data_IF_247025682868
#
_entry.id   IF_247025682868
#
_cell.length_a   1.000
_cell.length_b   1.000
_cell.length_c   1.000
_cell.angle_alpha   90.00
_cell.angle_beta   90.00
_cell.angle_gamma   90.00
#
_symmetry.space_group_name_H-M   'P 1'
#
loop_
_entity.id
_entity.type
_entity.pdbx_description
1 polymer ?
#
# COMPACT_ATOMS: atom_id res chain seq x y z
N UNK A 1 19.33 -22.18 -2.16
CA UNK A 1 18.62 -22.73 -3.48
C UNK A 1 17.96 -21.25 -4.09
N UNK A 2 18.32 -21.64 -5.39
CA UNK A 2 18.70 -20.60 -6.64
C UNK A 2 16.88 -21.06 -6.84
N UNK A 3 16.33 -20.06 -6.74
CA UNK A 3 14.63 -19.54 -6.53
C UNK A 3 14.64 -19.30 -8.20
N UNK A 4 14.12 -20.70 -9.05
CA UNK A 4 13.50 -20.81 -10.63
C UNK A 4 12.98 -19.71 -11.18
N UNK A 5 12.19 -18.75 -10.31
CA UNK A 5 10.98 -17.87 -10.92
C UNK A 5 11.39 -16.55 -11.02
N UNK A 6 11.23 -16.30 -11.92
CA UNK A 6 11.09 -14.46 -12.33
C UNK A 6 9.74 -13.81 -11.19
N UNK A 7 10.60 -12.48 -11.01
CA UNK A 7 9.41 -11.52 -10.42
C UNK A 7 8.19 -11.68 -11.39
N UNK A 8 7.19 -11.85 -10.75
CA UNK A 8 6.16 -11.81 -11.35
C UNK A 8 4.93 -10.30 -10.66
N UNK A 9 5.57 -9.19 -10.23
CA UNK A 9 4.98 -8.07 -9.60
C UNK A 9 4.01 -7.26 -11.08
N UNK A 10 2.58 -7.47 -11.09
CA UNK A 10 1.90 -6.93 -11.77
C UNK A 10 2.49 -5.33 -12.37
N UNK A 11 2.96 -5.24 -13.30
CA UNK A 11 2.53 -3.47 -14.04
C UNK A 11 1.25 -3.15 -14.80
N UNK A 12 1.16 -2.19 -15.54
CA UNK A 12 0.41 -1.90 -16.64
C UNK A 12 0.64 -2.11 -17.78
N UNK A 13 1.98 -2.47 -18.18
CA UNK A 13 2.56 -2.68 -19.25
C UNK A 13 2.87 -4.33 -19.37
N UNK A 14 3.03 -5.08 -18.50
CA UNK A 14 3.14 -6.23 -17.69
C UNK A 14 2.17 -7.24 -16.81
N UNK A 15 1.06 -7.02 -17.53
CA UNK A 15 -0.29 -7.19 -16.98
C UNK A 15 -0.36 -9.15 -16.59
N UNK A 16 -1.09 -9.11 -15.15
CA UNK A 16 -0.73 -10.16 -14.54
C UNK A 16 -2.37 -11.31 -14.86
N UNK A 17 -1.99 -12.26 -15.22
CA UNK A 17 -3.47 -12.95 -15.45
C UNK A 17 -4.01 -13.58 -14.11
N UNK A 18 -5.10 -12.60 -13.60
CA UNK A 18 -6.12 -13.40 -12.41
C UNK A 18 -7.37 -13.89 -13.13
N UNK A 19 -7.94 -14.48 -12.50
CA UNK A 19 -9.31 -15.64 -13.40
C UNK A 19 -10.34 -14.47 -13.70
N UNK A 20 -10.90 -13.32 -13.14
CA UNK A 20 -11.69 -12.35 -13.64
C UNK A 20 -10.69 -11.27 -14.95
N UNK A 21 -9.79 -12.24 -15.44
CA UNK A 21 -8.70 -11.12 -16.46
C UNK A 21 -7.73 -10.29 -15.90
N UNK A 22 -6.95 -9.58 -17.15
CA UNK A 22 -5.67 -8.35 -16.69
C UNK A 22 -5.96 -8.10 -15.65
N UNK A 23 -5.05 -7.53 -15.10
CA UNK A 23 -4.36 -7.22 -13.71
C UNK A 23 -3.36 -6.00 -13.98
N UNK A 24 -3.74 -4.44 -13.63
CA UNK A 24 -2.88 -3.37 -14.04
C UNK A 24 -2.72 -2.41 -12.87
N UNK A 25 -1.22 -2.40 -12.43
CA UNK A 25 -1.02 -1.81 -11.47
C UNK A 25 -0.59 -0.31 -11.43
N UNK A 26 -1.38 0.85 -10.76
CA UNK A 26 -0.68 2.22 -11.35
C UNK A 26 0.28 2.46 -9.98
N UNK A 27 1.49 2.85 -10.20
CA UNK A 27 2.13 3.27 -9.30
C UNK A 27 2.00 5.20 -8.96
N UNK A 28 1.44 4.71 -7.37
CA UNK A 28 1.15 6.54 -6.60
C UNK A 28 2.40 6.86 -6.18
N UNK A 29 3.84 7.60 -6.56
CA UNK A 29 4.74 8.13 -5.61
C UNK A 29 4.32 8.91 -4.00
N UNK A 30 4.31 8.04 -2.98
CA UNK A 30 4.04 8.77 -1.60
C UNK A 30 2.17 8.99 -1.74
N UNK A 31 1.41 8.32 -2.48
CA UNK A 31 0.15 7.61 -2.39
C UNK A 31 -0.70 9.34 -2.97
N UNK A 32 -0.09 10.16 -3.77
CA UNK A 32 -0.64 11.57 -3.89
C UNK A 32 -1.08 10.86 -5.49
N UNK A 33 -2.92 11.63 -5.70
CA UNK A 33 -3.45 11.54 -6.78
C UNK A 33 -4.03 12.72 -7.31
N UNK A 34 -3.83 13.18 -7.99
CA UNK A 34 -4.93 14.25 -8.44
C UNK A 34 -6.04 14.47 -8.62
N UNK A 35 -6.51 15.13 -8.68
CA UNK A 35 -8.48 15.61 -8.77
C UNK A 35 -8.70 14.91 -10.08
N UNK A 36 -7.44 15.12 -11.20
CA UNK A 36 -7.90 15.14 -12.64
C UNK A 36 -7.64 13.75 -12.46
N UNK A 37 -6.24 12.68 -12.03
CA UNK A 37 -5.66 11.83 -12.01
C UNK A 37 -6.88 10.64 -11.61
N UNK A 38 -7.87 11.05 -10.67
CA UNK A 38 -8.92 10.46 -9.67
C UNK A 38 -9.88 10.27 -11.17
N UNK A 39 -10.45 11.62 -11.97
CA UNK A 39 -11.61 11.28 -12.73
C UNK A 39 -11.20 10.35 -14.18
N UNK A 40 -9.83 10.26 -14.29
CA UNK A 40 -9.45 9.50 -15.24
C UNK A 40 -8.98 7.78 -15.08
N UNK A 41 -8.82 8.31 -13.97
CA UNK A 41 -9.13 6.62 -13.07
C UNK A 41 -10.80 5.98 -13.05
N UNK A 42 -11.29 6.97 -12.99
CA UNK A 42 -12.75 6.65 -12.84
C UNK A 42 -13.48 6.11 -14.27
N UNK A 43 -13.13 6.91 -15.41
CA UNK A 43 -13.31 6.41 -16.85
C UNK A 43 -12.64 5.11 -16.94
N UNK A 44 -11.19 4.94 -16.76
CA UNK A 44 -10.57 3.71 -17.18
C UNK A 44 -10.82 2.30 -16.56
N UNK A 45 -11.49 2.61 -15.50
CA UNK A 45 -12.90 1.52 -14.77
C UNK A 45 -13.68 1.20 -15.17
N UNK A 46 -14.44 2.42 -15.65
CA UNK A 46 -16.04 1.74 -16.56
C UNK A 46 -15.69 1.49 -17.86
N UNK A 47 -14.46 2.18 -18.78
CA UNK A 47 -14.78 2.33 -20.18
C UNK A 47 -13.69 0.48 -19.87
N UNK A 48 -12.38 0.40 -19.37
CA UNK A 48 -11.60 -1.12 -19.61
C UNK A 48 -11.16 -1.62 -18.31
N UNK A 49 -12.39 -1.54 -17.48
CA UNK A 49 -11.90 -2.27 -15.87
C UNK A 49 -13.10 -3.43 -15.84
N UNK A 50 -13.15 -3.66 -14.72
CA UNK A 50 -14.55 -5.11 -14.03
C UNK A 50 -15.40 -3.49 -13.00
N UNK A 51 -15.17 -2.39 -13.14
CA UNK A 51 -15.86 -1.22 -12.74
C UNK A 51 -15.16 -0.53 -11.39
N UNK A 52 -14.56 -1.40 -10.72
CA UNK A 52 -13.81 -1.11 -9.77
C UNK A 52 -12.14 -0.74 -9.78
N UNK A 53 -11.98 0.05 -8.92
CA UNK A 53 -10.24 0.46 -8.26
C UNK A 53 -9.95 -0.20 -6.84
N UNK A 54 -9.14 -0.78 -6.64
CA UNK A 54 -8.53 -1.45 -5.61
C UNK A 54 -6.96 -0.67 -4.97
N UNK A 55 -7.33 -0.05 -3.98
CA UNK A 55 -6.77 0.35 -3.50
C UNK A 55 -5.52 -0.87 -2.09
N UNK A 56 -4.53 -0.53 -2.37
CA UNK A 56 -3.36 -1.59 -2.25
C UNK A 56 -2.45 -1.45 -0.92
N UNK A 57 -2.37 -2.29 -0.35
CA UNK A 57 -0.97 -2.37 1.09
C UNK A 57 0.16 -1.18 0.89
N UNK A 58 0.20 -0.87 -0.10
CA UNK A 58 1.27 0.18 -0.73
C UNK A 58 0.97 1.36 -1.27
N UNK A 59 -0.37 1.95 -1.15
CA UNK A 59 -0.52 3.42 -0.92
C UNK A 59 -0.68 3.53 -3.20
N UNK A 60 -0.58 2.00 -4.18
CA UNK A 60 -1.02 2.53 -5.10
C UNK A 60 -2.65 2.22 -5.11
N UNK A 61 -2.57 1.86 -6.85
CA UNK A 61 -4.26 1.66 -7.09
C UNK A 61 -3.99 0.22 -8.37
N UNK A 62 -4.96 -0.27 -8.29
CA UNK A 62 -5.10 -1.58 -9.00
C UNK A 62 -6.53 -1.69 -9.77
N UNK A 63 -6.30 -2.19 -11.01
CA UNK A 63 -7.48 -2.09 -11.77
C UNK A 63 -7.20 -3.75 -12.22
N UNK A 64 -8.62 -4.53 -12.43
CA UNK A 64 -9.05 -5.21 -12.46
C UNK A 64 -9.51 -5.78 -13.82
N UNK A 65 -9.63 -7.05 -14.25
CA UNK A 65 -10.94 -7.49 -15.42
C UNK A 65 -10.45 -6.46 -16.20
N UNK A 66 -9.04 -6.22 -16.81
CA UNK A 66 -8.85 -5.19 -17.96
C UNK A 66 -9.48 -5.64 -19.29
N UNK A 67 -10.14 -4.88 -20.10
CA UNK A 67 -10.73 -5.43 -21.21
C UNK A 67 -10.23 -4.35 -22.33
N UNK A 68 -9.85 -4.83 -23.53
CA UNK A 68 -9.49 -3.94 -24.86
C UNK A 68 -8.11 -3.65 -24.17
N UNK A 69 -8.01 -2.75 -25.50
CA UNK A 69 -6.51 -2.08 -25.44
C UNK A 69 -6.69 -0.35 -25.28
N UNK A 70 -5.43 0.09 -24.82
CA UNK A 70 -5.39 1.51 -24.69
C UNK A 70 -5.18 1.84 -23.43
N UNK A 71 -5.15 1.39 -22.15
CA UNK A 71 -5.22 1.30 -21.20
C UNK A 71 -3.93 1.60 -20.79
N UNK A 72 -2.86 1.65 -20.99
CA UNK A 72 -1.39 2.29 -20.80
C UNK A 72 -1.55 3.32 -21.45
N UNK A 73 -1.90 3.82 -22.47
CA UNK A 73 -1.95 5.15 -23.22
C UNK A 73 -2.59 6.36 -22.46
N UNK A 74 -3.78 5.67 -21.76
CA UNK A 74 -4.77 6.77 -21.53
C UNK A 74 -4.01 7.00 -19.74
N UNK A 75 -3.56 6.39 -19.06
CA UNK A 75 -2.63 6.44 -18.19
C UNK A 75 -1.76 7.21 -18.31
N UNK A 76 -0.92 6.53 -19.33
CA UNK A 76 0.48 7.58 -19.65
C UNK A 76 0.26 9.20 -19.89
N UNK A 77 -0.99 9.30 -20.56
CA UNK A 77 -1.40 11.02 -21.03
C UNK A 77 -1.71 11.73 -19.77
N UNK A 78 -2.11 10.85 -18.79
CA UNK A 78 -2.61 11.74 -17.74
C UNK A 78 -1.29 11.68 -16.58
N UNK A 79 -0.33 11.17 -16.55
CA UNK A 79 1.06 10.73 -15.92
C UNK A 79 0.55 9.91 -14.54
N UNK A 80 0.00 9.07 -15.20
CA UNK A 80 -0.06 7.87 -14.05
C UNK A 80 0.82 6.60 -14.33
N UNK A 81 1.58 7.13 -15.18
CA UNK A 81 2.53 6.03 -15.81
C UNK A 81 4.52 6.68 -15.30
N UNK A 82 5.28 5.86 -14.61
CA UNK A 82 6.51 6.95 -14.15
C UNK A 82 7.35 6.45 -15.06
N UNK A 83 7.53 5.75 -15.97
CA UNK A 83 8.10 5.53 -16.73
C UNK A 83 7.38 3.68 -17.49
N UNK A 84 7.74 3.33 -18.73
CA UNK A 84 7.20 2.01 -19.34
C UNK A 84 8.58 1.36 -18.45
N UNK A 85 9.91 1.07 -18.07
CA UNK A 85 10.86 0.26 -18.09
C UNK A 85 10.99 0.55 -16.58
N UNK A 86 9.94 1.49 -15.61
CA UNK A 86 10.55 1.22 -13.97
C UNK A 86 8.95 1.29 -13.27
N UNK A 87 7.78 0.68 -14.48
CA UNK A 87 6.53 0.80 -13.60
C UNK A 87 6.47 -0.12 -12.96
N UNK A 88 7.27 -1.79 -12.69
CA UNK A 88 7.53 -2.68 -12.59
C UNK A 88 8.64 -2.28 -10.98
N UNK A 89 9.17 -1.74 -10.92
CA UNK A 89 10.00 -1.18 -9.33
C UNK A 89 8.80 -0.58 -8.56
N UNK A 90 8.84 -0.88 -7.06
CA UNK A 90 7.55 -0.85 -6.72
C UNK A 90 7.68 0.75 -6.10
N UNK A 91 6.16 0.86 -5.20
CA UNK A 91 6.20 1.98 -5.06
C UNK A 91 7.29 2.87 -3.74
N UNK A 92 7.30 4.37 -3.80
CA UNK A 92 7.98 5.08 -3.00
C UNK A 92 6.57 4.88 -1.86
N UNK A 93 6.61 4.76 -0.45
CA UNK A 93 5.71 4.87 0.40
C UNK A 93 6.11 6.29 0.82
N UNK A 94 5.15 7.32 1.71
CA UNK A 94 5.85 8.53 2.37
C UNK A 94 4.36 8.47 3.51
N UNK A 95 4.72 8.80 4.40
CA UNK A 95 3.87 9.55 5.81
C UNK A 95 3.00 9.95 5.20
N UNK A 96 1.55 9.86 5.26
CA UNK A 96 0.50 10.69 4.56
C UNK A 96 0.24 11.76 4.76
N UNK A 97 0.39 11.67 6.19
CA UNK A 97 -0.21 13.32 6.34
C UNK A 97 0.44 14.25 6.85
N UNK A 98 2.07 13.84 5.83
CA UNK A 98 3.63 15.04 5.89
C UNK A 98 2.73 16.25 5.56
N UNK A 99 3.03 16.83 5.95
CA UNK A 99 2.95 18.61 5.53
C UNK A 99 1.26 18.55 5.68
N UNK A 100 0.55 18.23 6.59
CA UNK A 100 -0.54 17.96 6.77
C UNK A 100 -1.50 18.23 7.88
N UNK A 101 -0.33 17.52 8.88
CA UNK A 101 -0.68 16.99 10.29
C UNK A 101 0.73 16.18 11.09
N UNK A 102 0.63 17.02 12.07
CA UNK A 102 2.23 16.91 12.60
C UNK A 102 2.92 16.32 11.78
N UNK A 103 4.16 15.59 12.64
CA UNK A 103 5.29 14.95 11.63
C UNK A 103 6.79 16.14 11.63
N UNK A 104 8.01 15.55 11.91
CA UNK A 104 9.33 16.64 11.87
C UNK A 104 9.52 17.13 10.74
N UNK A 105 9.26 16.61 9.63
CA UNK A 105 9.97 16.96 8.35
C UNK A 105 8.33 16.66 7.20
N UNK A 106 8.50 17.33 6.05
CA UNK A 106 7.91 17.61 5.14
C UNK A 106 8.46 16.61 3.80
N UNK A 107 8.17 15.45 3.92
CA UNK A 107 8.72 14.12 3.00
C UNK A 107 7.81 14.36 1.27
N UNK A 108 6.85 14.66 1.53
CA UNK A 108 6.14 14.93 0.23
C UNK A 108 6.56 14.68 -1.63
N UNK A 109 7.63 16.01 -0.93
CA UNK A 109 8.76 16.45 -2.20
C UNK A 109 9.75 15.28 -2.35
N UNK A 110 10.21 14.74 -1.16
CA UNK A 110 11.23 13.94 -1.54
C UNK A 110 10.66 12.14 -2.18
N UNK A 111 9.82 11.97 -1.77
CA UNK A 111 8.52 11.22 -2.78
C UNK A 111 8.73 11.13 -4.28
N UNK A 112 8.49 12.67 -4.74
CA UNK A 112 8.28 12.62 -6.04
C UNK A 112 9.71 12.89 -6.76
N UNK A 113 10.58 13.15 -5.62
CA UNK A 113 12.43 13.73 -5.90
C UNK A 113 12.44 12.26 -6.55
N UNK A 114 12.37 11.15 -5.50
CA UNK A 114 12.82 9.96 -5.73
C UNK A 114 12.49 9.38 -6.90
N UNK A 115 11.43 9.05 -7.43
CA UNK A 115 10.39 8.37 -8.18
C UNK A 115 11.30 9.18 -9.81
N UNK A 116 11.12 10.75 -9.58
CA UNK A 116 11.69 10.96 -11.24
C UNK A 116 13.65 10.39 -10.92
N UNK A 117 14.26 10.78 -10.08
CA UNK A 117 15.86 10.27 -9.99
C UNK A 117 15.80 8.59 -10.09
N UNK A 118 14.87 8.03 -9.43
CA UNK A 118 14.98 6.66 -9.99
C UNK A 118 14.69 6.71 -11.42
N UNK A 119 13.77 7.31 -12.07
CA UNK A 119 13.73 6.69 -13.47
C UNK A 119 14.54 7.24 -14.64
N UNK A 120 15.78 8.17 -13.68
CA UNK A 120 16.58 8.90 -14.46
C UNK A 120 17.99 7.30 -14.39
N UNK A 121 17.67 6.66 -13.84
CA UNK A 121 18.82 5.68 -13.77
C UNK A 121 18.70 4.16 -13.87
N UNK A 122 18.67 4.18 -15.33
CA UNK A 122 18.72 2.30 -15.98
C UNK A 122 18.81 0.99 -15.48
N UNK A 123 20.17 0.95 -15.15
CA UNK A 123 20.40 0.14 -13.66
C UNK A 123 19.31 -0.13 -12.83
N UNK A 124 18.23 0.83 -12.41
CA UNK A 124 17.54 0.39 -11.24
C UNK A 124 16.47 -0.38 -11.88
N UNK A 125 15.96 0.27 -12.89
CA UNK A 125 14.84 -0.77 -13.79
C UNK A 125 14.92 -2.24 -13.22
N UNK A 126 16.31 -2.83 -13.03
CA UNK A 126 16.37 -4.21 -12.63
C UNK A 126 15.91 -4.52 -11.46
N UNK A 127 15.25 -3.06 -10.27
CA UNK A 127 15.28 -3.73 -8.91
C UNK A 127 13.71 -4.66 -9.20
N UNK A 128 13.87 -5.87 -7.80
CA UNK A 128 13.04 -6.22 -7.40
C UNK A 128 11.81 -5.70 -7.96
N UNK A 129 10.12 -5.77 -7.97
CA UNK A 129 9.25 -5.34 -8.12
C UNK A 129 8.38 -5.35 -6.34
N UNK A 130 9.35 -6.48 -5.81
CA UNK A 130 9.49 -6.10 -4.05
C UNK A 130 9.89 -5.13 -3.66
N UNK A 131 11.44 -4.91 -3.44
CA UNK A 131 11.85 -3.48 -3.16
C UNK A 131 10.92 -2.21 -2.83
N UNK A 132 10.92 -1.59 -1.78
CA UNK A 132 10.04 -1.00 -1.29
C UNK A 132 10.97 0.22 -0.60
N UNK A 133 10.67 1.52 -1.35
CA UNK A 133 11.15 2.75 -0.38
C UNK A 133 10.27 3.25 0.04
N UNK A 134 11.03 4.11 1.56
CA UNK A 134 10.05 4.85 2.18
C UNK A 134 10.25 6.00 2.89
N UNK A 135 9.56 7.33 3.02
CA UNK A 135 9.82 7.79 3.43
C UNK A 135 9.01 8.68 4.78
N UNK A 136 9.73 8.44 5.84
CA UNK A 136 8.82 8.69 7.26
C UNK A 136 9.02 10.08 8.27
N UNK A 137 8.14 11.03 8.10
CA UNK A 137 8.28 12.24 8.56
C UNK A 137 8.79 12.48 9.95
N UNK A 138 8.87 10.89 10.91
CA UNK A 138 9.28 11.32 12.20
C UNK A 138 7.99 10.48 13.39
N UNK A 139 6.72 10.19 12.43
CA UNK A 139 5.77 9.65 13.07
C UNK A 139 5.96 7.98 13.65
N UNK A 140 7.26 7.49 12.31
CA UNK A 140 7.10 5.73 12.39
C UNK A 140 5.89 5.08 11.78
N UNK A 141 5.10 5.85 10.98
CA UNK A 141 4.17 5.08 10.99
C UNK A 141 4.25 4.30 9.64
N UNK A 142 5.22 4.77 8.25
CA UNK A 142 5.35 3.92 7.02
C UNK A 142 6.63 3.17 7.61
N UNK A 143 7.46 4.14 8.49
CA UNK A 143 8.87 3.41 8.82
C UNK A 143 8.10 1.57 9.46
N UNK A 144 7.37 1.65 10.21
CA UNK A 144 6.43 0.40 10.53
C UNK A 144 6.43 -0.51 9.42
N UNK A 145 6.63 0.02 8.34
CA UNK A 145 6.02 -0.77 6.94
C UNK A 145 7.23 -2.17 6.19
N UNK A 146 8.20 -1.82 7.03
CA UNK A 146 9.45 -3.18 6.60
C UNK A 146 9.71 -2.80 5.37
N UNK A 147 10.07 -0.87 4.53
CA UNK A 147 10.46 -0.94 3.34
C UNK A 147 11.74 -1.16 3.46
N UNK A 148 12.74 -1.86 2.57
CA UNK A 148 13.87 -2.43 2.13
C UNK A 148 15.05 -1.02 2.94
N UNK A 149 14.36 -0.25 2.24
CA UNK A 149 15.31 1.07 2.32
C UNK A 149 14.13 2.72 2.70
N UNK A 150 14.54 3.45 3.91
CA UNK A 150 13.52 4.18 4.62
C UNK A 150 14.71 5.34 4.77
N UNK A 151 14.26 6.67 4.62
CA UNK A 151 14.41 7.83 5.32
C UNK A 151 13.44 8.13 6.67
N UNK A 152 13.64 8.52 7.74
CA UNK A 152 12.88 8.75 8.70
C UNK A 152 13.99 10.01 9.35
N UNK A 153 12.72 10.53 9.45
CA UNK A 153 13.16 11.82 9.82
C UNK A 153 13.68 11.76 11.63
N UNK A 154 14.31 12.76 12.36
CA UNK A 154 14.62 12.48 13.65
C UNK A 154 14.69 14.08 14.06
N UNK A 155 14.87 15.32 13.18
CA UNK A 155 14.66 16.89 13.28
C UNK A 155 14.06 17.04 11.48
N UNK A 156 13.62 17.82 11.69
CA UNK A 156 13.02 18.99 10.59
C UNK A 156 14.36 18.81 9.44
N UNK A 157 15.48 18.49 10.06
CA UNK A 157 16.36 18.83 9.03
C UNK A 157 17.24 17.42 8.25
N UNK A 158 16.95 16.87 9.66
CA UNK A 158 17.82 15.56 9.28
C UNK A 158 17.24 14.22 9.92
N UNK A 159 17.76 12.81 9.22
CA UNK A 159 16.65 11.13 9.85
C UNK A 159 18.10 10.53 9.68
N UNK A 160 17.12 9.52 10.53
CA UNK A 160 18.39 8.00 9.81
C UNK A 160 18.03 7.24 8.48
N UNK A 161 18.58 5.95 8.44
CA UNK A 161 18.36 5.29 7.04
C UNK A 161 18.41 4.13 8.29
N UNK A 162 16.69 3.85 7.51
CA UNK A 162 16.37 1.85 8.01
C UNK A 162 16.72 1.36 7.25
N UNK A 163 17.05 0.35 7.20
CA UNK A 163 16.94 -1.08 6.54
C UNK A 163 16.36 -2.06 6.73
N UNK A 164 15.43 -2.72 5.94
CA UNK A 164 14.31 -3.60 5.89
C UNK A 164 13.72 -2.99 7.44
N UNK A 165 13.41 -1.99 7.96
CA UNK A 165 13.06 -1.49 9.09
C UNK A 165 13.72 -1.51 10.38
N UNK A 166 14.59 -1.81 10.13
CA UNK A 166 15.75 -1.74 11.24
C UNK A 166 16.54 -0.74 11.18
N UNK A 167 16.70 0.35 12.18
CA UNK A 167 17.47 1.69 12.24
C UNK A 167 19.20 1.09 12.23
N UNK A 168 20.00 1.41 10.95
CA UNK A 168 21.33 1.57 10.74
C UNK A 168 22.13 2.38 11.37
N UNK A 169 21.85 3.10 12.04
CA UNK A 169 22.71 4.59 12.76
C UNK A 169 23.01 5.14 11.56
N UNK A 170 22.67 5.40 10.57
CA UNK A 170 23.29 6.36 9.55
C UNK A 170 22.52 7.34 9.54
N UNK A 171 22.78 8.89 9.63
CA UNK A 171 22.37 9.85 9.77
C UNK A 171 22.87 10.67 8.61
N UNK A 172 21.82 11.37 7.89
CA UNK A 172 21.25 11.94 6.53
C UNK A 172 20.20 13.35 6.45
N UNK A 173 21.29 14.10 6.45
CA UNK A 173 20.10 15.38 6.22
C UNK A 173 19.13 15.59 4.97
N UNK A 174 17.93 16.23 5.49
CA UNK A 174 17.09 15.65 4.33
C UNK A 174 17.32 15.93 2.90
N UNK A 175 18.23 16.82 2.47
CA UNK A 175 18.83 16.98 1.19
C UNK A 175 19.46 16.37 0.75
N UNK A 176 20.02 15.22 1.94
CA UNK A 176 20.99 14.08 1.17
C UNK A 176 20.04 12.81 1.13
N UNK A 177 18.61 13.10 2.05
CA UNK A 177 17.93 11.39 1.86
C UNK A 177 17.64 11.09 0.66
N UNK A 178 17.34 11.72 -0.82
CA UNK A 178 16.87 11.08 -2.11
C UNK A 178 18.16 10.18 -2.22
N UNK A 179 19.12 10.88 -2.41
CA UNK A 179 20.50 10.52 -2.90
C UNK A 179 21.01 9.10 -1.85
N UNK A 180 21.01 9.70 -1.29
CA UNK A 180 21.19 7.99 0.17
C UNK A 180 20.22 7.12 -0.44
N UNK A 181 18.88 6.76 -0.60
CA UNK A 181 18.21 5.94 -0.74
C UNK A 181 18.29 5.25 -2.06
N UNK A 182 19.21 6.13 -3.21
CA UNK A 182 19.72 5.50 -4.31
C UNK A 182 20.48 4.88 -4.06
N UNK A 183 21.91 5.47 -3.40
CA UNK A 183 23.02 4.60 -3.46
C UNK A 183 22.35 3.40 -2.69
N UNK A 184 21.61 2.80 -1.57
CA UNK A 184 21.43 1.73 -0.88
C UNK A 184 20.89 1.12 -1.73
N UNK A 185 20.24 1.51 -2.73
CA UNK A 185 19.22 0.97 -3.95
C UNK A 185 20.54 0.40 -5.14
N UNK A 186 21.23 0.68 -5.29
CA UNK A 186 22.16 0.85 -5.99
C UNK A 186 23.05 -0.62 -5.51
N UNK A 187 23.52 -0.40 -4.62
CA UNK A 187 24.67 -0.99 -3.82
C UNK A 187 23.65 -2.66 -3.53
N UNK A 188 22.48 -2.82 -3.46
CA UNK A 188 21.40 -3.82 -3.65
C UNK A 188 21.64 -4.40 -4.68
N UNK A 189 21.23 -3.88 -6.19
CA UNK A 189 21.23 -4.26 -7.29
C UNK A 189 22.67 -4.87 -7.28
N UNK A 190 23.46 -4.23 -6.99
CA UNK A 190 24.91 -4.99 -7.77
C UNK A 190 25.36 -6.29 -6.64
N UNK A 191 24.78 -6.14 -5.24
CA UNK A 191 25.11 -7.11 -4.43
C UNK A 191 24.24 -8.61 -4.23
N UNK A 192 22.43 -8.28 -4.92
CA UNK A 192 21.35 -8.74 -4.37
C UNK A 192 21.60 -10.23 -4.71
N UNK A 193 22.42 -10.85 -5.68
CA UNK A 193 22.23 -12.39 -6.42
C UNK A 193 20.65 -12.17 -6.61
N UNK A 194 20.65 -13.37 -6.06
CA UNK A 194 19.07 -14.33 -5.88
C UNK A 194 18.21 -13.37 -5.21
N UNK A 195 18.44 -12.54 -4.51
CA UNK A 195 17.77 -11.53 -3.18
C UNK A 195 16.56 -11.18 -3.71
N UNK A 196 15.34 -10.75 -3.76
CA UNK A 196 14.05 -9.65 -4.01
C UNK A 196 14.25 -8.82 -2.73
N UNK A 197 14.55 -8.76 -1.99
CA UNK A 197 14.72 -7.90 -0.72
C UNK A 197 15.69 -7.66 0.16
N UNK A 198 16.50 -6.91 1.03
CA UNK A 198 17.51 -6.76 1.82
C UNK A 198 17.30 -7.51 2.83
N UNK A 199 16.07 -7.62 3.68
CA UNK A 199 16.43 -8.53 4.58
C UNK A 199 16.87 -10.33 4.25
N UNK A 200 17.05 -10.70 2.74
CA UNK A 200 17.54 -11.88 2.42
C UNK A 200 18.95 -11.53 2.20
N UNK A 201 19.72 -10.47 2.54
CA UNK A 201 20.85 -10.65 2.42
C UNK A 201 21.84 -11.21 3.94
N UNK A 202 22.57 -11.57 4.05
CA UNK A 202 23.71 -11.96 4.92
C UNK A 202 23.72 -10.87 5.37
N UNK A 203 24.48 -9.64 4.81
CA UNK A 203 24.55 -9.21 5.58
C UNK A 203 24.18 -7.31 4.97
N UNK A 204 23.23 -6.89 5.22
CA UNK A 204 22.76 -5.38 5.20
C UNK A 204 23.46 -4.51 5.16
N UNK A 205 24.24 -4.67 6.03
CA UNK A 205 24.95 -3.25 6.43
C UNK A 205 26.27 -2.41 5.30
N UNK A 206 26.66 -3.73 4.60
CA UNK A 206 27.11 -3.27 3.59
C UNK A 206 26.85 -2.36 2.76
N UNK A 207 25.24 -2.62 2.34
CA UNK A 207 24.81 -1.44 1.61
C UNK A 207 24.94 0.11 1.85
N UNK A 208 25.43 -0.29 2.91
CA UNK A 208 24.82 1.84 3.79
C UNK A 208 26.69 2.13 2.79
N UNK A 209 26.40 4.13 2.65
CA UNK A 209 27.17 4.34 2.35
C UNK A 209 28.34 4.80 3.33
N UNK A 210 29.42 5.83 3.54
CA UNK A 210 30.31 6.42 4.92
C UNK A 210 29.42 7.20 5.07
N UNK A 211 29.07 7.26 6.25
CA UNK A 211 28.51 8.41 7.27
C UNK A 211 28.99 8.43 8.75
N UNK A 212 28.11 9.48 8.97
CA UNK A 212 27.68 9.84 10.63
C UNK A 212 27.35 9.01 11.28
N UNK A 213 27.62 7.54 12.23
CA UNK A 213 26.69 6.93 12.82
C UNK A 213 26.25 7.19 13.80
N UNK A 214 24.85 7.96 14.56
CA UNK A 214 24.13 7.51 16.03
C UNK A 214 23.52 6.57 15.96
N UNK A 215 22.99 5.87 17.21
CA UNK A 215 22.01 5.26 17.95
C UNK A 215 20.91 6.01 18.06
N UNK A 216 19.94 6.60 16.95
CA UNK A 216 18.65 7.16 17.93
C UNK A 216 17.93 5.75 18.24
N UNK A 217 17.48 5.88 19.32
CA UNK A 217 16.08 4.68 20.18
C UNK A 217 15.25 5.37 18.89
N UNK A 218 14.92 5.13 17.87
CA UNK A 218 13.60 5.46 17.37
C UNK A 218 12.71 4.47 17.32
N UNK A 219 11.68 4.18 18.14
CA UNK A 219 10.85 2.94 18.28
C UNK A 219 9.88 3.40 17.01
N UNK A 220 9.46 2.10 15.98
CA UNK A 220 8.45 2.54 15.27
C UNK A 220 7.05 2.03 15.28
N UNK A 221 6.44 3.10 15.87
CA UNK A 221 5.05 3.48 16.20
C UNK A 221 3.98 2.44 14.94
N UNK A 222 3.13 1.82 15.53
CA UNK A 222 2.01 1.14 14.09
C UNK A 222 1.54 2.41 14.32
N UNK A 223 1.12 2.60 12.77
CA UNK A 223 0.10 3.61 12.41
C UNK A 223 -1.47 3.59 13.00
N UNK A 224 -2.06 4.30 13.31
CA UNK A 224 -3.44 4.09 13.96
C UNK A 224 -3.89 4.33 12.37
N UNK A 225 -5.28 3.55 12.26
CA UNK A 225 -5.88 4.24 10.83
C UNK A 225 -6.09 5.45 10.58
N UNK A 226 -5.98 5.97 9.34
CA UNK A 226 -6.05 7.72 9.17
C UNK A 226 -7.48 7.64 8.21
N UNK A 227 -8.75 7.31 9.06
CA UNK A 227 -10.02 7.55 8.93
C UNK A 227 -10.68 8.22 9.96
N UNK A 228 -11.69 9.52 9.23
CA UNK A 228 -11.75 10.09 10.01
C UNK A 228 -11.34 11.76 9.86
N UNK A 229 -11.86 12.57 10.85
CA UNK A 229 -11.02 14.18 10.97
C UNK A 229 -10.20 14.16 11.19
N UNK A 230 -8.44 14.62 11.05
CA UNK A 230 -7.31 14.32 11.08
C UNK A 230 -6.56 15.89 10.80
N UNK A 231 -6.42 16.67 11.77
CA UNK A 231 -6.02 18.16 11.89
C UNK A 231 -6.99 18.63 10.48
N UNK A 232 -6.22 18.87 8.99
CA UNK A 232 -6.55 19.40 7.92
C UNK A 232 -6.83 18.93 7.01
N UNK A 233 -7.26 17.27 7.18
CA UNK A 233 -7.25 16.00 6.40
C UNK A 233 -8.71 15.44 6.82
N UNK A 234 -9.23 14.77 6.17
CA UNK A 234 -10.37 14.05 6.15
C UNK A 234 -10.12 12.34 5.71
N UNK A 235 -9.89 11.50 5.91
CA UNK A 235 -9.94 9.77 5.70
C UNK A 235 -10.94 9.30 5.67
N UNK A 236 -11.14 8.56 4.63
CA UNK A 236 -12.06 7.86 4.30
C UNK A 236 -11.70 6.22 3.69
N UNK A 237 -12.44 5.36 4.30
CA UNK A 237 -11.84 3.74 4.15
C UNK A 237 -13.29 3.36 3.01
N UNK A 238 -12.95 3.29 2.23
CA UNK A 238 -13.52 2.54 1.49
C UNK A 238 -13.61 0.83 1.53
N UNK A 239 -14.89 0.02 1.55
CA UNK A 239 -14.89 -1.03 2.29
C UNK A 239 -14.15 -2.24 1.44
N UNK A 240 -12.78 -3.06 2.10
CA UNK A 240 -11.91 -3.73 1.52
C UNK A 240 -11.27 -2.72 0.34
N UNK A 241 -10.82 -1.78 0.72
CA UNK A 241 -10.13 -0.88 -0.08
C UNK A 241 -10.92 -0.76 -1.72
N UNK A 242 -11.63 -0.70 -1.84
CA UNK A 242 -12.41 -0.85 -3.33
C UNK A 242 -13.26 0.31 -3.41
N UNK A 243 -13.08 1.01 -4.53
CA UNK A 243 -13.79 2.61 -5.05
C UNK A 243 -14.32 2.00 -6.06
N UNK A 244 -15.84 2.14 -6.42
CA UNK A 244 -16.64 2.02 -7.40
C UNK A 244 -15.78 3.42 -8.39
N UNK A 245 -15.95 3.43 -9.76
CA UNK A 245 -16.00 4.90 -10.68
C UNK A 245 -16.71 6.08 -10.20
N UNK A 246 -17.54 6.10 -9.72
CA UNK A 246 -18.93 6.68 -9.02
C UNK A 246 -18.16 7.36 -7.93
N UNK A 247 -17.65 6.52 -6.86
CA UNK A 247 -16.88 6.94 -5.43
C UNK A 247 -15.68 7.85 -5.87
N UNK A 248 -14.71 7.34 -6.78
CA UNK A 248 -13.72 8.16 -7.48
C UNK A 248 -14.41 9.34 -8.00
N UNK A 249 -15.20 9.89 -8.78
CA UNK A 249 -15.53 11.04 -9.18
C UNK A 249 -15.98 12.24 -8.15
N UNK A 250 -16.74 11.40 -7.08
CA UNK A 250 -17.05 11.91 -5.56
C UNK A 250 -15.62 12.97 -4.94
N UNK A 251 -14.50 11.19 -4.58
CA UNK A 251 -13.18 11.77 -3.84
C UNK A 251 -12.34 13.18 -4.79
N UNK A 252 -12.77 13.17 -6.32
CA UNK A 252 -11.93 14.15 -7.28
C UNK A 252 -12.70 15.71 -6.81
N UNK A 253 -14.00 15.71 -6.65
CA UNK A 253 -14.82 16.84 -6.42
C UNK A 253 -14.64 17.61 -5.30
N UNK A 254 -13.92 17.14 -4.26
CA UNK A 254 -12.80 17.74 -3.10
C UNK A 254 -11.53 18.03 -3.38
N UNK A 255 -11.21 17.71 -4.42
CA UNK A 255 -9.47 17.62 -5.05
C UNK A 255 -8.45 17.41 -5.02
N UNK A 256 -7.49 16.98 -4.71
CA UNK A 256 -5.92 16.03 -4.40
C UNK A 256 -6.11 15.49 -3.14
N UNK A 257 -5.96 14.15 -3.46
CA UNK A 257 -6.46 12.88 -2.63
C UNK A 257 -4.99 12.56 -2.23
N UNK A 258 -4.91 11.32 -1.05
CA UNK A 258 -3.41 10.79 -0.97
C UNK A 258 -3.91 8.89 -0.48
N UNK A 259 -4.07 8.36 -1.55
CA UNK A 259 -4.21 6.97 -0.98
C UNK A 259 -3.21 6.01 0.29
N UNK A 260 -3.52 5.95 1.48
CA UNK A 260 -2.36 5.69 2.18
C UNK A 260 -2.27 4.01 2.00
N UNK A 261 -0.84 3.43 2.35
CA UNK A 261 -0.18 1.92 2.56
C UNK A 261 -1.53 0.75 3.50
N UNK A 262 -2.39 1.65 4.37
CA UNK A 262 -3.38 0.88 4.88
C UNK A 262 -5.19 1.18 4.21
N UNK A 263 -5.19 1.06 2.67
CA UNK A 263 -5.90 1.00 1.93
C UNK A 263 -7.32 2.22 2.24
N UNK A 264 -6.93 3.32 2.89
CA UNK A 264 -7.93 4.36 2.96
C UNK A 264 -7.28 5.37 2.00
N UNK A 265 -8.11 6.46 1.77
CA UNK A 265 -8.28 7.92 0.93
C UNK A 265 -8.20 9.18 2.02
N UNK A 266 -6.68 9.86 2.06
CA UNK A 266 -6.89 11.26 2.71
C UNK A 266 -7.32 12.35 1.97
N UNK A 267 -8.36 13.03 2.32
CA UNK A 267 -8.68 14.46 1.55
C UNK A 267 -8.70 15.89 1.94
N UNK A 268 -8.51 16.63 1.78
CA UNK A 268 -8.72 18.17 2.30
C UNK A 268 -9.74 17.85 3.13
N UNK A 269 -9.15 19.05 4.44
CA UNK A 269 -10.19 18.96 5.50
C UNK A 269 -11.75 19.53 5.66
N UNK A 270 -11.86 20.37 4.14
CA UNK A 270 -13.37 20.87 3.68
C UNK A 270 -13.94 19.86 2.97
N UNK A 271 -13.73 18.37 2.98
CA UNK A 271 -14.77 17.28 2.74
C UNK A 271 -15.37 17.30 3.58
N UNK A 272 -16.65 17.70 2.82
CA UNK A 272 -18.28 17.04 3.00
C UNK A 272 -18.74 15.44 3.58
N UNK A 273 -18.50 15.48 4.83
CA UNK A 273 -18.68 14.06 5.49
C UNK A 273 -20.18 13.43 4.91
N UNK A 274 -20.97 14.19 4.84
CA UNK A 274 -22.31 14.24 4.60
C UNK A 274 -22.49 13.38 3.06
N UNK A 275 -21.71 13.99 2.20
CA UNK A 275 -21.84 13.64 0.74
C UNK A 275 -21.02 12.34 0.68
N UNK A 276 -20.14 12.26 1.59
CA UNK A 276 -18.95 10.90 1.39
C UNK A 276 -20.35 10.00 1.87
N UNK A 277 -20.96 10.06 3.36
CA UNK A 277 -21.49 9.10 3.45
C UNK A 277 -22.20 8.58 2.47
N UNK A 278 -23.35 9.18 1.99
CA UNK A 278 -24.37 9.15 0.73
C UNK A 278 -23.44 8.33 -0.50
N UNK A 279 -21.95 8.60 -0.65
CA UNK A 279 -21.43 7.59 -1.75
C UNK A 279 -20.53 6.14 -0.90
N UNK A 280 -21.51 5.88 0.32
CA UNK A 280 -21.34 4.77 1.16
C UNK A 280 -19.46 4.80 1.13
N UNK A 281 -18.89 6.15 1.76
CA UNK A 281 -17.30 5.88 1.44
C UNK A 281 -17.13 6.58 3.47
N UNK A 282 -16.84 5.43 4.39
CA UNK A 282 -16.96 6.03 5.95
C UNK A 282 -15.92 6.32 6.65
N UNK A 283 -16.62 7.49 6.80
CA UNK A 283 -15.03 8.03 8.22
C UNK A 283 -15.00 7.54 9.20
N UNK A 284 -15.74 6.51 9.33
CA UNK A 284 -15.40 5.63 11.20
C UNK A 284 -14.61 4.99 10.94
N UNK A 285 -13.32 5.08 11.87
CA UNK A 285 -12.20 4.04 12.42
C UNK A 285 -12.87 2.81 11.72
N UNK A 286 -13.45 2.13 12.46
CA UNK A 286 -14.34 0.76 12.92
C UNK A 286 -14.41 0.37 11.26
N UNK A 287 -14.98 0.45 10.58
CA UNK A 287 -14.75 0.32 9.11
C UNK A 287 -13.65 -0.44 8.07
N UNK A 288 -12.27 0.19 9.18
CA UNK A 288 -10.68 -0.70 8.97
C UNK A 288 -10.90 -2.53 9.90
N UNK A 289 -11.56 -2.19 10.61
CA UNK A 289 -11.66 -3.53 11.54
C UNK A 289 -11.73 -4.93 10.32
N UNK A 290 -12.63 -5.48 9.81
CA UNK A 290 -12.87 -6.41 8.76
C UNK A 290 -12.26 -5.95 7.28
N UNK A 291 -11.35 -6.87 6.66
CA UNK A 291 -10.48 -7.00 5.50
C UNK A 291 -11.12 -8.14 5.30
N UNK A 292 -10.57 -8.16 3.77
CA UNK A 292 -10.69 -9.36 2.72
C UNK A 292 -9.78 -9.13 1.67
N UNK A 293 -9.39 -10.80 1.14
CA UNK A 293 -8.77 -10.57 0.36
C UNK A 293 -9.94 -10.59 -0.77
N UNK A 294 -9.22 -10.70 -2.05
CA UNK A 294 -10.59 -10.42 -3.40
C UNK A 294 -11.20 -11.81 -3.48
N UNK A 295 -10.94 -13.08 -2.85
CA UNK A 295 -12.06 -13.59 -2.93
C UNK A 295 -12.83 -14.42 -4.22
N UNK A 296 -13.05 -15.56 -4.35
CA UNK A 296 -13.79 -16.20 -5.45
C UNK A 296 -15.10 -15.05 -5.50
N UNK A 297 -15.24 -15.06 -7.07
CA UNK A 297 -14.77 -15.65 -8.06
C UNK A 297 -13.77 -14.83 -8.92
N UNK A 298 -13.19 -13.42 -8.10
CA UNK A 298 -12.30 -13.41 -9.01
C UNK A 298 -10.76 -13.50 -8.73
N UNK A 299 -10.61 -14.53 -7.92
CA UNK A 299 -9.72 -15.39 -7.34
C UNK A 299 -9.92 -17.29 -7.64
N UNK A 300 -8.73 -17.65 -8.55
CA UNK A 300 -9.11 -19.18 -8.75
C UNK A 300 -8.98 -19.75 -7.79
N UNK A 301 -8.02 -19.12 -6.55
CA UNK A 301 -7.28 -20.27 -5.38
C UNK A 301 -7.89 -19.99 -4.61
N UNK A 302 -9.01 -19.01 -4.58
CA UNK A 302 -9.82 -18.72 -3.41
C UNK A 302 -11.14 -19.84 -2.97
N UNK A 303 -11.75 -20.64 -1.94
CA UNK A 303 -12.19 -22.36 -1.57
C UNK A 303 -13.71 -20.82 -1.62
N UNK A 304 -14.02 -19.97 -0.92
CA UNK A 304 -14.85 -19.12 -0.75
C UNK A 304 -14.91 -17.59 -1.41
N UNK A 305 -16.49 -17.12 -1.17
CA UNK A 305 -16.84 -15.72 -1.77
C UNK A 305 -16.42 -15.48 -0.26
N UNK A 306 -15.02 -14.66 -0.10
CA UNK A 306 -14.62 -13.98 1.20
C UNK A 306 -15.20 -12.83 1.60
N UNK A 307 -15.55 -12.05 0.23
CA UNK A 307 -15.76 -10.40 0.35
C UNK A 307 -17.46 -10.56 0.34
N UNK A 308 -18.41 -11.85 -0.16
CA UNK A 308 -19.97 -11.81 0.45
C UNK A 308 -19.63 -12.34 1.76
N UNK A 309 -18.84 -13.04 2.27
CA UNK A 309 -19.49 -13.70 3.55
C UNK A 309 -18.63 -12.43 4.63
N UNK A 310 -17.21 -11.26 4.58
CA UNK A 310 -16.96 -10.55 5.10
C UNK A 310 -18.34 -9.38 5.48
N UNK A 311 -19.05 -9.61 4.53
CA UNK A 311 -20.11 -8.16 4.29
C UNK A 311 -20.76 -8.32 5.55
N UNK A 312 -21.40 -9.65 5.86
CA UNK A 312 -22.02 -10.25 6.29
C UNK A 312 -21.47 -9.80 7.92
N UNK A 313 -20.28 -9.39 8.48
CA UNK A 313 -19.90 -9.33 9.86
C UNK A 313 -19.83 -8.07 9.88
N UNK A 314 -20.28 -8.01 11.30
CA UNK A 314 -19.81 -6.55 12.18
C UNK A 314 -18.23 -6.48 12.75
N UNK A 315 -18.30 -5.46 13.00
CA UNK A 315 -16.58 -4.88 13.83
C UNK A 315 -16.89 -5.79 15.38
N UNK A 316 -16.07 -6.46 15.73
CA UNK A 316 -15.65 -6.88 17.00
C UNK A 316 -15.40 -6.02 18.60
N UNK A 317 -14.48 -5.48 18.07
CA UNK A 317 -13.46 -4.57 18.98
C UNK A 317 -12.26 -4.94 18.70
N UNK A 318 -11.73 -5.75 17.38
CA UNK A 318 -11.00 -6.55 16.82
C UNK A 318 -11.02 -6.60 15.02
N UNK A 319 -9.43 -6.04 14.60
CA UNK A 319 -9.06 -6.74 13.41
C UNK A 319 -9.60 -7.89 13.14
N UNK A 320 -10.28 -8.41 12.01
CA UNK A 320 -10.49 -9.48 11.02
C UNK A 320 -9.94 -9.76 10.18
N UNK A 321 -9.07 -10.70 9.91
CA UNK A 321 -8.89 -10.80 8.08
C UNK A 321 -9.30 -11.85 7.40
N UNK A 322 -10.30 -11.80 6.60
CA UNK A 322 -10.56 -12.67 6.09
C UNK A 322 -10.38 -13.55 4.32
N UNK A 323 -9.46 -14.53 4.75
CA UNK A 323 -8.42 -14.64 3.06
C UNK A 323 -9.43 -16.05 2.44
N UNK A 324 -9.54 -16.31 1.30
CA UNK A 324 -9.71 -17.29 0.66
C UNK A 324 -9.38 -18.49 0.45
N UNK A 325 -7.83 -18.32 0.57
CA UNK A 325 -6.79 -19.78 0.54
C UNK A 325 -5.63 -18.80 1.49
N UNK A 326 -4.82 -20.04 1.95
CA UNK A 326 -3.51 -20.21 2.63
C UNK A 326 -2.49 -19.13 2.12
N UNK A 327 -2.91 -18.54 0.70
CA UNK A 327 -2.01 -17.57 1.06
C UNK A 327 -1.85 -15.87 1.90
N UNK A 328 -2.75 -15.60 2.38
CA UNK A 328 -3.30 -14.68 3.06
C UNK A 328 -3.33 -13.45 2.47
N UNK A 329 -4.09 -13.27 1.15
CA UNK A 329 -3.37 -11.96 0.37
C UNK A 329 -3.95 -11.13 0.62
N UNK A 330 -2.99 -10.10 1.18
CA UNK A 330 -3.37 -8.82 2.09
C UNK A 330 -3.94 -8.57 3.24
N UNK A 331 -3.15 -9.12 3.89
CA UNK A 331 -3.50 -9.70 5.11
C UNK A 331 -2.66 -8.16 6.33
N UNK A 332 -3.28 -7.82 6.80
CA UNK A 332 -2.14 -6.59 7.52
C UNK A 332 -1.37 -7.23 8.07
N UNK A 333 -0.73 -5.92 8.86
CA UNK A 333 0.58 -6.09 9.81
C UNK A 333 0.14 -6.03 10.78
N UNK A 334 0.44 -6.60 12.47
CA UNK A 334 0.02 -6.77 13.53
C UNK A 334 -1.31 -7.89 14.10
N UNK A 335 -1.78 -7.55 15.05
CA UNK A 335 -2.93 -8.59 15.96
C UNK A 335 -4.24 -8.63 14.54
N UNK A 336 -4.53 -9.07 14.68
CA UNK A 336 -5.59 -9.53 13.94
C UNK A 336 -6.34 -10.75 13.94
N UNK A 337 -7.87 -11.28 14.18
CA UNK A 337 -8.07 -12.72 13.82
C UNK A 337 -7.87 -13.14 12.89
N UNK A 338 -7.06 -14.04 12.61
CA UNK A 338 -6.91 -14.72 10.95
C UNK A 338 -8.39 -16.17 10.68
N UNK A 339 -8.81 -14.99 9.22
CA UNK A 339 -9.69 -15.97 9.36
C UNK A 339 -9.62 -16.98 7.51
N UNK A 340 -9.69 -17.98 7.37
CA UNK A 340 -8.76 -18.36 6.40
C UNK A 340 -9.78 -19.89 5.83
N UNK A 341 -10.45 -19.51 4.30
CA UNK A 341 -11.52 -20.56 4.24
C UNK A 341 -10.88 -21.90 3.94
N UNK A 342 -11.62 -22.62 4.29
CA UNK A 342 -11.11 -24.25 4.36
C UNK A 342 -12.75 -25.24 3.94
N UNK A 343 -12.09 -26.00 3.44
CA UNK A 343 -13.55 -26.83 3.14
C UNK A 343 -14.49 -26.65 3.54
N UNK A 344 -15.74 -26.36 3.03
CA UNK A 344 -17.40 -26.19 3.52
C UNK A 344 -17.42 -25.09 4.25
N UNK A 345 -16.29 -24.15 5.17
CA UNK A 345 -16.04 -23.11 6.32
C UNK A 345 -14.94 -22.24 5.86
N UNK A 346 -14.78 -22.34 7.68
CA UNK A 346 -13.24 -21.07 7.45
C UNK A 346 -12.47 -22.02 9.01
N UNK A 347 -11.28 -21.47 9.13
CA UNK A 347 -10.33 -21.71 10.03
C UNK A 347 -10.22 -20.23 10.45
N UNK A 348 -10.93 -19.98 12.32
CA UNK A 348 -11.11 -18.60 12.65
C UNK A 348 -9.99 -18.99 13.96
N UNK A 349 -8.67 -18.81 13.88
CA UNK A 349 -7.19 -18.74 14.69
C UNK A 349 -6.93 -19.91 13.90
N UNK A 350 -7.12 -20.57 13.21
CA UNK A 350 -6.54 -22.39 13.56
C UNK A 350 -8.10 -22.96 13.61
N UNK A 351 -8.88 -22.75 14.28
CA UNK A 351 -10.22 -23.47 14.45
C UNK A 351 -10.87 -23.55 13.56
N UNK A 352 -11.27 -24.93 12.22
CA UNK A 352 -12.32 -24.79 12.35
C UNK A 352 -14.22 -24.26 12.36
N UNK A 353 -14.88 -23.53 11.79
CA UNK A 353 -15.88 -23.00 11.97
C UNK A 353 -16.61 -23.25 10.43
N UNK A 354 -18.09 -23.53 10.48
CA UNK A 354 -18.99 -23.50 9.42
C UNK A 354 -19.28 -21.94 8.94
N UNK A 355 -19.41 -21.64 7.45
CA UNK A 355 -19.20 -20.09 6.96
C UNK A 355 -20.36 -19.93 8.00
N UNK A 356 -21.85 -20.08 8.46
CA UNK A 356 -22.63 -19.59 8.68
C UNK A 356 -22.79 -19.97 10.38
N UNK A 357 -21.57 -19.80 10.96
CA UNK A 357 -21.18 -19.30 12.57
C UNK A 357 -19.98 -18.88 12.74
N UNK A 358 -19.76 -17.89 11.60
CA UNK A 358 -18.78 -17.23 11.37
C UNK A 358 -18.58 -16.19 12.67
N UNK A 359 -19.66 -15.21 12.54
CA UNK A 359 -19.92 -14.06 12.92
C UNK A 359 -20.10 -14.74 14.67
N UNK A 360 -20.45 -15.60 15.06
CA UNK A 360 -20.95 -16.10 16.39
C UNK A 360 -19.44 -16.47 17.02
N UNK A 361 -18.74 -16.91 16.04
CA UNK A 361 -17.41 -17.44 16.47
C UNK A 361 -16.47 -16.35 17.03
N UNK A 362 -16.54 -15.10 16.15
CA UNK A 362 -15.65 -14.04 16.14
C UNK A 362 -16.20 -13.28 17.41
N UNK A 363 -17.51 -12.96 17.37
CA UNK A 363 -18.39 -12.32 18.86
C UNK A 363 -17.79 -13.13 20.07
N UNK A 364 -17.78 -14.53 20.20
CA UNK A 364 -17.08 -15.03 21.56
C UNK A 364 -15.65 -14.58 21.49
N UNK A 365 -14.63 -14.68 20.71
CA UNK A 365 -13.55 -14.67 20.91
C UNK A 365 -12.95 -13.17 21.44
N UNK A 366 -14.17 -11.72 20.74
CA UNK A 366 -13.90 -10.54 21.31
C UNK A 366 -14.14 -10.68 22.58
N UNK A 367 -15.15 -11.70 23.49
CA UNK A 367 -15.23 -11.10 24.91
C UNK A 367 -14.17 -12.62 25.64
N UNK A 368 -13.16 -13.16 24.91
CA UNK A 368 -12.88 -13.92 25.69
C UNK A 368 -11.12 -13.21 26.01
#
# INVERSE_FOLDING_TARGET
MSRVRADACPGVFAVHDAADGPLARVRLPGGVVTAERLRVLAACTEDLGDGDVHLTSRGNVQLRGVRGEGLAGRLGAAGLLPSPSHERVRNVLASPLSGIHGGLADVRELAAELDRELCAKPALAGLPGRFLFAFDDGRGDVAGEGADVCWRAVTSSSGVVLLAGTDSGLVVPRAGAVSSLLTVAQAFADARGAAWRIDELADPSALLPDGPREVPQVRSNRADPTVGRIGQAVGVAPRFGRLTAGQLRVLADFGDAVVTPWRSVLLPGGADVERLHEAELSTDPSSTEITACIGAPACAKSLADVRADARALVPVGARVHVSGCSRRCGRPSGTHHDVVADDGGYRVDGRWTPASGLADALARKARA
#
